data_IF_729435740191
#
_entry.id   IF_729435740191
#
_cell.length_a   1.000
_cell.length_b   1.000
_cell.length_c   1.000
_cell.angle_alpha   90.00
_cell.angle_beta   90.00
_cell.angle_gamma   90.00
#
_symmetry.space_group_name_H-M   'P 1'
#
loop_
_entity.id
_entity.type
_entity.pdbx_description
1 polymer ?
#
# COMPACT_ATOMS: atom_id res chain seq x y z
N UNK A 1 40.29 -4.83 -18.31
CA UNK A 1 39.73 -3.77 -17.08
C UNK A 1 39.82 -4.18 -15.96
N UNK A 2 40.51 -3.16 -14.48
CA UNK A 2 40.20 -3.57 -13.31
C UNK A 2 38.84 -2.96 -13.79
N UNK A 3 37.79 -2.65 -12.49
CA UNK A 3 37.01 -1.79 -12.43
C UNK A 3 37.95 -1.38 -11.21
N UNK A 4 37.18 -0.02 -10.78
CA UNK A 4 38.13 0.69 -9.14
C UNK A 4 36.93 0.54 -8.38
N UNK A 5 37.28 0.38 -7.16
CA UNK A 5 36.50 0.73 -5.95
C UNK A 5 35.30 1.38 -5.98
N UNK A 6 35.82 2.65 -6.52
CA UNK A 6 34.54 3.77 -6.72
C UNK A 6 33.58 3.22 -7.68
N UNK A 7 34.07 2.60 -8.50
CA UNK A 7 33.06 1.67 -9.78
C UNK A 7 32.17 0.93 -9.66
N UNK A 8 33.14 0.02 -8.76
CA UNK A 8 32.21 -1.18 -8.04
C UNK A 8 30.67 -0.36 -6.49
N UNK A 9 31.46 0.61 -6.14
CA UNK A 9 30.53 1.35 -5.16
C UNK A 9 29.64 2.12 -5.50
N UNK A 10 29.48 3.00 -7.22
CA UNK A 10 28.89 3.51 -7.54
C UNK A 10 27.65 2.34 -8.25
N UNK A 11 27.67 1.13 -8.61
CA UNK A 11 27.27 0.19 -8.78
C UNK A 11 25.91 -0.69 -7.34
N UNK A 12 26.24 -0.26 -6.42
CA UNK A 12 25.92 -0.24 -4.92
C UNK A 12 25.37 0.68 -4.70
N UNK A 13 25.41 2.39 -5.40
CA UNK A 13 25.02 3.27 -4.71
C UNK A 13 23.65 3.75 -5.10
N UNK A 14 22.74 4.09 -4.06
CA UNK A 14 20.79 4.55 -4.08
C UNK A 14 20.66 4.83 -5.67
N UNK A 15 20.16 4.61 -6.63
CA UNK A 15 19.61 4.90 -7.61
C UNK A 15 19.18 6.62 -7.33
N UNK A 16 20.06 7.67 -8.24
CA UNK A 16 19.75 8.68 -8.25
C UNK A 16 17.98 8.90 -8.44
N UNK A 17 17.32 9.61 -7.92
CA UNK A 17 15.90 10.12 -8.24
C UNK A 17 15.55 9.91 -10.00
N UNK A 18 16.19 10.86 -10.69
CA UNK A 18 15.98 10.95 -12.09
C UNK A 18 16.29 9.67 -12.56
N UNK A 19 17.14 8.27 -12.42
CA UNK A 19 17.49 7.25 -12.80
C UNK A 19 16.08 6.46 -12.46
N UNK A 20 16.02 6.44 -11.16
CA UNK A 20 14.47 5.84 -10.34
C UNK A 20 13.15 6.01 -11.39
N UNK A 21 12.91 7.41 -11.51
CA UNK A 21 12.12 7.42 -12.14
C UNK A 21 12.17 6.93 -13.90
N UNK A 22 13.02 7.18 -14.40
CA UNK A 22 13.77 5.93 -15.76
C UNK A 22 12.96 4.44 -15.71
N UNK A 23 13.60 4.29 -14.60
CA UNK A 23 13.01 2.81 -13.86
C UNK A 23 11.88 2.30 -13.92
N UNK A 24 11.36 3.05 -13.30
CA UNK A 24 9.80 2.74 -12.40
C UNK A 24 8.69 3.34 -13.62
N UNK A 25 9.15 3.72 -14.27
CA UNK A 25 8.21 4.34 -15.52
C UNK A 25 8.33 3.43 -17.13
N UNK A 26 9.39 2.69 -16.97
CA UNK A 26 10.32 1.58 -18.01
C UNK A 26 8.69 0.43 -17.35
N UNK A 27 8.71 0.09 -16.58
CA UNK A 27 8.06 -1.31 -15.64
C UNK A 27 6.50 -0.81 -15.73
N UNK A 28 6.26 0.39 -14.93
CA UNK A 28 4.84 1.13 -15.33
C UNK A 28 4.43 0.80 -16.62
N UNK A 29 5.30 1.21 -17.79
CA UNK A 29 4.67 0.81 -19.14
C UNK A 29 4.43 -0.58 -19.46
N UNK A 30 5.16 -1.71 -18.62
CA UNK A 30 4.82 -2.88 -18.85
C UNK A 30 3.73 -3.44 -18.21
N UNK A 31 3.51 -3.33 -16.94
CA UNK A 31 2.47 -3.40 -15.98
C UNK A 31 1.23 -2.76 -16.30
N UNK A 32 1.58 -1.29 -16.08
CA UNK A 32 0.06 -0.84 -16.01
C UNK A 32 -1.19 -1.03 -17.68
N UNK A 33 0.18 -1.36 -18.71
CA UNK A 33 -1.17 -1.54 -19.88
C UNK A 33 -2.19 -2.67 -19.76
N UNK A 34 -1.72 -3.83 -19.16
CA UNK A 34 -2.53 -4.75 -18.42
C UNK A 34 -3.23 -4.51 -17.35
N UNK A 35 -3.07 -3.82 -16.72
CA UNK A 35 -4.12 -2.99 -15.54
C UNK A 35 -5.44 -2.90 -15.50
N UNK A 36 -6.40 -3.66 -14.67
CA UNK A 36 -8.16 -3.34 -15.54
C UNK A 36 -8.71 -2.97 -14.33
N UNK A 37 -7.93 -4.05 -12.70
CA UNK A 37 -8.94 -3.27 -11.52
C UNK A 37 -8.34 -2.10 -10.89
N UNK A 38 -9.13 -1.32 -10.26
CA UNK A 38 -8.55 -0.22 -9.17
C UNK A 38 -7.44 -1.32 -8.56
N UNK A 39 -7.73 -1.64 -7.34
CA UNK A 39 -7.43 -2.88 -6.53
C UNK A 39 -5.50 -3.38 -7.57
N UNK A 40 -5.57 -3.82 -8.49
CA UNK A 40 -4.29 -4.09 -9.35
C UNK A 40 -3.34 -3.21 -9.46
N UNK A 41 -3.83 -1.73 -9.67
CA UNK A 41 -3.41 -0.56 -9.52
C UNK A 41 -2.24 -0.05 -8.43
N UNK A 42 -3.44 0.02 -7.03
CA UNK A 42 -3.12 0.17 -6.02
C UNK A 42 -2.01 -0.63 -5.12
N UNK A 43 -2.27 -1.70 -5.27
CA UNK A 43 -1.14 -2.96 -5.20
C UNK A 43 0.13 -2.91 -5.89
N UNK A 44 0.06 -2.64 -7.02
CA UNK A 44 1.63 -2.15 -7.95
C UNK A 44 2.16 -1.22 -7.01
N UNK A 45 1.64 0.10 -6.96
CA UNK A 45 1.87 1.29 -6.67
C UNK A 45 2.16 1.31 -4.92
N UNK A 46 1.88 0.46 -4.41
CA UNK A 46 2.28 0.16 -2.98
C UNK A 46 4.10 -0.68 -2.87
N UNK A 47 3.43 -1.52 -3.99
CA UNK A 47 5.08 -2.73 -4.02
C UNK A 47 6.02 -1.58 -4.80
N UNK A 48 5.23 -0.79 -5.38
CA UNK A 48 6.86 -0.21 -5.89
C UNK A 48 7.46 1.25 -4.91
N UNK A 49 6.27 1.77 -4.18
CA UNK A 49 7.03 2.42 -2.92
C UNK A 49 7.51 1.75 -2.12
N UNK A 50 7.08 0.55 -1.70
CA UNK A 50 8.10 -0.15 -0.55
C UNK A 50 9.61 -0.20 -0.92
N UNK A 51 9.30 -0.79 -2.56
CA UNK A 51 10.88 -1.40 -3.54
C UNK A 51 11.71 -0.18 -3.09
N UNK A 52 11.27 1.26 -3.50
CA UNK A 52 11.76 2.30 -3.42
C UNK A 52 12.20 2.48 -2.25
N UNK A 53 11.73 2.53 -1.20
CA UNK A 53 12.52 2.89 0.24
C UNK A 53 13.82 1.60 0.80
N UNK A 54 14.20 2.51 1.51
CA UNK A 54 15.72 1.89 1.82
C UNK A 54 15.06 0.32 3.09
N UNK A 55 15.43 -0.32 2.49
CA UNK A 55 14.77 -1.59 3.33
C UNK A 55 15.10 -2.35 4.71
N UNK A 56 15.27 -1.13 5.46
CA UNK A 56 15.85 -1.10 7.35
C UNK A 56 14.88 -0.30 7.97
N UNK A 57 13.67 -0.46 8.42
CA UNK A 57 12.85 -0.04 9.45
C UNK A 57 13.07 1.18 9.90
N UNK A 58 12.42 2.21 9.56
CA UNK A 58 12.55 2.92 10.53
C UNK A 58 11.67 4.52 9.41
N UNK A 59 11.65 6.36 9.97
CA UNK A 59 10.87 7.45 9.27
C UNK A 59 11.01 7.46 8.18
N UNK A 60 11.59 6.93 7.33
CA UNK A 60 12.54 7.26 5.88
C UNK A 60 11.15 7.16 4.94
N UNK A 61 10.33 6.87 4.92
CA UNK A 61 8.84 6.91 3.90
C UNK A 61 8.39 8.36 3.73
N UNK A 62 9.04 9.06 4.88
CA UNK A 62 8.44 10.06 4.33
C UNK A 62 9.84 11.30 3.41
N UNK A 63 10.63 10.46 3.48
CA UNK A 63 11.61 10.83 2.57
C UNK A 63 11.52 10.34 0.73
N UNK A 64 11.31 9.06 1.06
CA UNK A 64 10.60 8.52 -0.07
C UNK A 64 9.40 9.69 -0.99
N UNK A 65 8.49 9.31 0.04
CA UNK A 65 7.35 10.03 -0.61
C UNK A 65 8.12 11.75 -0.75
N UNK A 66 8.82 12.35 -0.08
CA UNK A 66 9.00 13.95 -0.83
C UNK A 66 9.91 13.86 -1.93
N UNK A 67 10.69 12.53 -2.00
CA UNK A 67 11.05 12.40 -3.27
C UNK A 67 10.52 12.01 -4.15
N UNK A 68 9.32 11.11 -4.59
CA UNK A 68 8.70 11.15 -5.57
C UNK A 68 8.09 12.53 -5.35
N UNK A 69 7.58 13.25 -4.99
CA UNK A 69 7.00 14.45 -4.69
C UNK A 69 7.83 15.53 -5.50
N UNK A 70 9.03 15.62 -5.50
CA UNK A 70 9.92 16.54 -5.73
C UNK A 70 10.35 16.10 -7.30
N UNK A 71 10.46 14.94 -7.42
CA UNK A 71 11.02 14.37 -8.99
C UNK A 71 10.26 13.67 -9.59
N UNK A 72 9.50 12.62 -9.39
CA UNK A 72 9.01 11.77 -9.90
C UNK A 72 7.35 12.63 -10.42
N UNK A 73 6.89 13.12 -9.58
CA UNK A 73 5.87 13.70 -10.06
C UNK A 73 6.08 14.61 -11.32
N UNK A 74 6.81 15.76 -10.87
CA UNK A 74 7.12 16.58 -12.12
C UNK A 74 7.15 16.21 -13.68
N UNK A 75 8.13 14.50 -12.95
CA UNK A 75 8.81 14.48 -14.43
C UNK A 75 7.98 13.65 -15.28
N UNK A 76 6.65 12.94 -14.80
CA UNK A 76 5.42 12.35 -15.16
C UNK A 76 4.77 13.23 -15.91
N UNK A 77 4.63 14.45 -14.91
CA UNK A 77 3.75 15.59 -15.30
C UNK A 77 4.48 16.16 -16.70
N UNK A 78 5.65 16.01 -17.00
CA UNK A 78 6.05 16.74 -18.38
C UNK A 78 6.05 15.77 -19.44
N UNK A 79 6.42 14.38 -19.00
CA UNK A 79 6.53 13.29 -19.92
C UNK A 79 4.71 13.17 -20.86
N UNK A 80 4.02 13.75 -19.20
CA UNK A 80 2.23 13.51 -20.17
C UNK A 80 2.07 12.31 -21.03
N UNK A 81 2.19 11.47 -21.03
CA UNK A 81 1.86 9.86 -21.52
C UNK A 81 0.63 9.49 -20.89
N UNK A 82 -0.12 8.52 -21.12
CA UNK A 82 -1.08 7.68 -20.45
C UNK A 82 -0.60 7.12 -19.47
N UNK A 83 0.48 6.35 -19.28
CA UNK A 83 1.07 5.83 -18.78
C UNK A 83 1.65 6.49 -17.10
N UNK A 84 2.23 7.64 -17.59
CA UNK A 84 2.61 8.55 -16.45
C UNK A 84 1.60 9.52 -15.88
N UNK A 85 -0.03 9.35 -16.77
CA UNK A 85 -1.03 9.76 -15.79
C UNK A 85 -1.51 8.53 -15.26
N UNK A 86 -1.49 7.48 -15.45
CA UNK A 86 -2.00 6.50 -14.72
C UNK A 86 -0.97 6.19 -13.47
N UNK A 87 0.28 6.51 -13.44
CA UNK A 87 1.72 6.20 -12.38
C UNK A 87 0.90 7.57 -11.16
N UNK A 88 0.72 8.93 -11.34
CA UNK A 88 0.27 10.09 -11.11
C UNK A 88 -1.40 9.83 -10.22
N UNK A 89 -2.15 9.02 -10.87
CA UNK A 89 -3.51 8.22 -10.25
C UNK A 89 -2.94 7.62 -9.00
N UNK A 90 -2.06 6.49 -9.29
CA UNK A 90 -1.86 5.76 -8.10
C UNK A 90 -0.98 6.39 -7.36
N UNK A 91 0.17 7.03 -7.69
CA UNK A 91 0.46 8.05 -6.72
C UNK A 91 -0.37 8.94 -5.68
N UNK A 92 -1.52 9.23 -6.32
CA UNK A 92 -2.37 10.32 -6.10
C UNK A 92 -3.58 9.71 -4.85
N UNK A 93 -3.41 8.18 -5.02
CA UNK A 93 -4.12 7.16 -4.23
C UNK A 93 -4.07 5.89 -2.89
N UNK A 94 -2.61 5.98 -3.08
CA UNK A 94 -1.97 5.18 -1.67
C UNK A 94 -0.77 6.12 -1.35
N UNK A 95 -0.49 6.95 -2.24
CA UNK A 95 1.07 8.07 -1.49
C UNK A 95 0.38 8.57 -0.21
N UNK A 96 1.16 8.63 0.48
CA UNK A 96 1.18 10.05 1.50
C UNK A 96 0.95 11.26 2.11
N UNK A 97 0.28 11.91 2.51
CA UNK A 97 -0.57 13.34 2.45
C UNK A 97 0.13 14.33 1.85
N UNK A 98 1.12 14.39 1.76
CA UNK A 98 2.33 15.37 0.70
C UNK A 98 2.20 14.92 -0.61
N UNK A 99 2.27 13.78 -0.94
CA UNK A 99 2.57 12.96 -2.04
C UNK A 99 1.25 12.93 -2.72
N UNK A 100 0.55 12.52 -2.14
CA UNK A 100 -1.26 12.47 -2.96
C UNK A 100 -1.57 13.82 -3.34
N UNK A 101 -1.45 14.63 -2.46
CA UNK A 101 -1.99 16.23 -2.84
C UNK A 101 -1.00 16.61 -4.32
N UNK A 102 0.06 16.37 -4.02
CA UNK A 102 0.69 17.12 -5.51
C UNK A 102 0.31 15.95 -6.69
N UNK A 103 0.49 15.21 -6.54
CA UNK A 103 0.39 13.86 -7.22
C UNK A 103 -1.27 13.73 -7.77
N UNK A 104 -1.95 13.71 -7.41
CA UNK A 104 -3.55 14.31 -7.95
C UNK A 104 -3.10 15.72 -8.59
N UNK A 105 -2.97 16.61 -7.81
CA UNK A 105 -3.22 17.92 -8.85
C UNK A 105 -2.26 17.74 -10.43
N UNK A 106 -1.25 17.22 -10.10
CA UNK A 106 -0.44 16.99 -11.59
C UNK A 106 -0.98 16.16 -12.24
N UNK A 107 -1.66 15.08 -11.79
CA UNK A 107 -3.05 14.12 -13.04
C UNK A 107 -3.76 14.93 -13.33
N UNK A 108 -4.57 15.81 -12.95
CA UNK A 108 -5.97 16.79 -12.69
C UNK A 108 -5.40 17.53 -14.39
N UNK A 109 -3.50 17.83 -14.09
CA UNK A 109 -3.24 19.15 -15.32
C UNK A 109 -2.96 18.11 -16.31
N UNK A 110 -2.51 17.17 -16.09
CA UNK A 110 -1.98 16.24 -17.16
C UNK A 110 -3.37 15.54 -18.30
N UNK A 111 -4.64 14.98 -17.25
CA UNK A 111 -5.67 15.05 -17.66
C UNK A 111 -6.20 16.22 -18.52
N UNK A 112 -6.22 17.34 -18.21
CA UNK A 112 -7.08 18.52 -18.56
C UNK A 112 -6.42 18.71 -20.48
N UNK A 113 -4.89 18.61 -20.46
CA UNK A 113 -4.03 18.33 -21.34
C UNK A 113 -4.58 17.67 -22.56
N UNK A 114 -5.46 16.95 -22.28
CA UNK A 114 -6.31 15.63 -23.17
C UNK A 114 -5.61 14.36 -23.23
N UNK A 115 -4.85 13.88 -22.49
CA UNK A 115 -4.31 12.74 -22.14
C UNK A 115 -5.74 11.71 -21.84
N UNK A 116 -5.54 10.64 -22.50
CA UNK A 116 -6.70 9.75 -21.62
C UNK A 116 -6.19 9.33 -20.77
N UNK A 117 -7.26 8.79 -19.46
CA UNK A 117 -7.09 8.12 -18.19
C UNK A 117 -7.39 6.42 -18.40
N UNK A 118 -7.05 5.56 -17.76
CA UNK A 118 -7.08 3.88 -17.28
C UNK A 118 -8.97 4.11 -17.09
N UNK A 119 -9.38 3.54 -17.22
CA UNK A 119 -10.74 3.08 -17.04
C UNK A 119 -11.06 2.79 -15.50
N UNK A 120 -10.30 2.32 -14.77
CA UNK A 120 -9.98 2.45 -13.43
C UNK A 120 -9.72 3.85 -12.77
N UNK A 121 -8.98 4.77 -13.68
CA UNK A 121 -8.72 6.17 -12.71
C UNK A 121 -10.02 6.70 -11.79
N UNK A 122 -11.27 6.53 -12.42
CA UNK A 122 -12.10 7.11 -12.15
C UNK A 122 -12.24 6.99 -10.39
N UNK A 123 -12.40 5.30 -10.37
CA UNK A 123 -12.34 4.77 -8.65
C UNK A 123 -11.41 4.65 -7.68
N UNK A 124 -10.21 4.71 -8.43
CA UNK A 124 -9.18 4.13 -7.41
C UNK A 124 -8.24 5.47 -6.26
N UNK A 125 -8.57 4.61 -5.15
CA UNK A 125 -8.24 5.06 -3.78
C UNK A 125 -9.92 5.55 -3.06
N UNK A 126 -11.35 5.01 -3.87
CA UNK A 126 -12.16 5.33 -3.00
C UNK A 126 -13.50 3.64 -3.53
N UNK A 127 -12.13 2.68 -2.59
CA UNK A 127 -13.41 1.70 -2.37
C UNK A 127 -14.45 1.66 -1.53
N UNK A 128 -15.66 0.64 -2.02
CA UNK A 128 -16.64 0.76 -0.81
C UNK A 128 -16.14 -0.32 0.48
N UNK A 129 -16.57 0.28 2.06
CA UNK A 129 -16.31 -0.44 2.77
C UNK A 129 -17.11 -1.79 3.09
N UNK A 130 -16.59 -2.83 3.33
CA UNK A 130 -17.15 -4.18 3.41
C UNK A 130 -17.46 -4.11 4.94
N UNK A 131 -17.01 -5.71 4.59
CA UNK A 131 -17.41 -6.40 6.28
C UNK A 131 -15.67 -6.06 7.20
N UNK A 132 -16.15 -6.56 8.59
CA UNK A 132 -15.05 -5.84 9.65
C UNK A 132 -15.01 -6.68 10.44
N UNK A 133 -13.85 -7.63 10.78
CA UNK A 133 -13.80 -8.80 11.61
C UNK A 133 -12.53 -9.06 12.49
N UNK A 134 -12.37 -9.32 13.58
CA UNK A 134 -10.51 -9.70 14.19
C UNK A 134 -11.24 -11.37 14.79
N UNK A 135 -10.32 -11.58 14.71
CA UNK A 135 -9.76 -12.80 15.36
C UNK A 135 -8.53 -12.64 16.20
N UNK A 136 -8.33 -13.02 17.74
CA UNK A 136 -7.60 -13.37 18.51
C UNK A 136 -7.32 -14.60 19.33
N UNK A 137 -5.62 -14.56 19.35
CA UNK A 137 -5.57 -15.62 20.53
C UNK A 137 -6.70 -15.38 22.20
N UNK A 138 -6.79 -16.30 22.66
CA UNK A 138 -7.61 -16.07 24.13
C UNK A 138 -7.26 -15.09 25.16
N UNK A 139 -5.57 -15.26 25.16
CA UNK A 139 -5.16 -14.22 25.79
C UNK A 139 -4.84 -12.81 25.38
N UNK A 140 -5.71 -12.83 24.05
CA UNK A 140 -5.29 -11.11 23.21
C UNK A 140 -3.92 -10.63 22.82
N UNK A 141 -3.16 -11.79 22.83
CA UNK A 141 -1.84 -11.23 22.87
C UNK A 141 -1.40 -10.86 21.14
N UNK A 142 -2.09 -11.45 20.02
CA UNK A 142 -1.83 -11.23 18.93
C UNK A 142 -3.21 -11.41 18.35
N UNK A 143 -3.70 -10.21 17.70
CA UNK A 143 -5.02 -10.12 16.72
C UNK A 143 -4.74 -9.64 15.69
N UNK A 144 -5.64 -10.42 14.69
CA UNK A 144 -5.22 -9.92 13.07
C UNK A 144 -7.00 -9.11 13.21
N UNK A 145 -6.87 -7.68 12.47
CA UNK A 145 -7.91 -7.27 12.58
C UNK A 145 -7.97 -7.09 10.57
N UNK A 146 -9.23 -7.74 9.74
CA UNK A 146 -9.39 -7.84 8.71
C UNK A 146 -10.65 -6.68 8.38
N UNK A 147 -10.56 -6.28 7.14
CA UNK A 147 -11.61 -5.03 6.23
C UNK A 147 -11.54 -5.48 4.79
N UNK A 148 -12.83 -5.69 4.37
CA UNK A 148 -13.13 -5.93 2.78
C UNK A 148 -13.32 -4.77 2.47
N UNK A 149 -12.91 -4.72 1.14
CA UNK A 149 -13.11 -3.59 -0.25
C UNK A 149 -13.49 -3.99 -0.84
N UNK A 150 -14.43 -2.86 -1.60
CA UNK A 150 -14.82 -3.30 -2.89
C UNK A 150 -14.54 -1.79 -4.13
N UNK A 151 -14.30 -2.28 -5.68
CA UNK A 151 -14.27 -1.67 -6.65
C UNK A 151 -15.55 -2.22 -7.34
N UNK A 152 -16.90 -2.15 -7.14
CA UNK A 152 -17.41 -2.89 -7.99
C UNK A 152 -17.78 -4.02 -7.59
N UNK A 153 -17.70 -5.07 -8.34
CA UNK A 153 -17.46 -6.72 -8.39
C UNK A 153 -16.07 -7.49 -8.24
N UNK A 154 -15.06 -6.48 -7.86
CA UNK A 154 -13.91 -6.88 -7.46
C UNK A 154 -13.38 -6.72 -6.07
N UNK A 155 -13.44 -7.58 -4.99
CA UNK A 155 -13.59 -7.43 -3.54
C UNK A 155 -12.18 -7.71 -3.16
N UNK A 156 -11.49 -7.16 -2.45
CA UNK A 156 -10.50 -7.58 -1.19
C UNK A 156 -10.41 -7.52 -0.24
N UNK A 157 -9.78 -8.10 0.88
CA UNK A 157 -9.23 -7.98 2.37
C UNK A 157 -7.85 -7.58 2.61
N UNK A 158 -7.32 -6.66 3.20
CA UNK A 158 -6.71 -6.06 4.16
C UNK A 158 -6.58 -7.06 5.43
N UNK A 159 -5.96 -7.59 5.59
CA UNK A 159 -5.69 -8.13 6.98
C UNK A 159 -3.94 -7.42 7.69
N UNK A 160 -4.01 -7.62 8.94
CA UNK A 160 -3.46 -6.57 9.61
C UNK A 160 -2.75 -7.49 11.47
N UNK A 161 -1.81 -7.92 10.88
CA UNK A 161 -1.38 -8.90 12.39
C UNK A 161 -0.99 -7.68 13.58
N UNK A 162 -1.43 -7.83 14.61
CA UNK A 162 -0.65 -7.30 15.11
C UNK A 162 -0.58 -8.15 17.08
N UNK A 163 0.50 -7.07 17.24
CA UNK A 163 1.05 -8.06 18.46
C UNK A 163 0.99 -7.46 19.78
N UNK A 164 0.18 -7.33 20.72
CA UNK A 164 -0.27 -6.44 21.78
C UNK A 164 1.32 -6.83 23.07
N UNK A 165 1.50 -8.16 23.16
CA UNK A 165 2.76 -8.25 23.66
C UNK A 165 3.98 -7.54 23.25
N UNK A 166 4.35 -6.69 22.04
CA UNK A 166 5.01 -6.02 21.59
C UNK A 166 4.63 -4.45 21.66
N UNK A 167 3.74 -4.32 22.57
CA UNK A 167 2.97 -2.96 22.34
C UNK A 167 1.75 -2.50 21.74
N UNK A 168 1.21 -3.70 21.06
CA UNK A 168 0.29 -3.60 19.49
C UNK A 168 0.79 -2.92 18.32
N UNK A 169 2.06 -3.37 18.15
CA UNK A 169 2.59 -3.34 16.47
C UNK A 169 2.46 -4.19 16.23
N UNK A 170 2.42 -3.69 14.59
CA UNK A 170 1.97 -4.00 13.56
C UNK A 170 2.93 -5.40 13.10
N UNK A 171 2.70 -6.34 13.00
CA UNK A 171 3.44 -7.56 12.80
C UNK A 171 3.45 -7.83 11.49
N UNK A 172 2.54 -8.05 10.55
CA UNK A 172 2.81 -8.35 9.49
C UNK A 172 1.35 -7.43 8.54
N UNK A 173 1.06 -7.71 7.34
CA UNK A 173 -0.20 -7.05 6.43
C UNK A 173 -0.02 -7.70 5.30
N UNK A 174 -1.66 -7.99 4.77
CA UNK A 174 -1.54 -8.55 3.49
C UNK A 174 -3.12 -8.54 2.73
N UNK A 175 -2.87 -8.75 1.40
CA UNK A 175 -3.92 -8.30 0.70
C UNK A 175 -4.65 -9.67 0.09
N UNK A 176 -5.84 -10.38 0.50
CA UNK A 176 -6.36 -11.45 0.01
C UNK A 176 -7.82 -11.39 -0.60
N UNK A 177 -8.01 -12.02 -1.76
CA UNK A 177 -9.60 -12.22 -2.20
C UNK A 177 -10.74 -12.29 -0.67
N UNK A 178 -11.37 -11.35 -0.86
CA UNK A 178 -12.23 -10.97 0.04
C UNK A 178 -13.59 -12.78 0.26
N UNK A 179 -13.83 -12.72 -1.19
CA UNK A 179 -14.53 -14.25 -1.49
C UNK A 179 -14.36 -14.95 -0.66
N UNK A 180 -15.18 -15.61 0.10
CA UNK A 180 -15.92 -16.48 1.39
C UNK A 180 -14.50 -16.61 2.34
N UNK A 181 -13.70 -15.25 2.34
CA UNK A 181 -12.37 -15.00 3.22
C UNK A 181 -13.39 -15.17 4.55
N UNK A 182 -13.89 -13.97 5.05
CA UNK A 182 -14.85 -14.30 6.41
C UNK A 182 -15.03 -15.68 6.71
N UNK A 183 -16.32 -16.74 6.13
CA UNK A 183 -16.44 -18.06 6.62
C UNK A 183 -15.62 -18.87 6.64
N UNK A 184 -14.50 -18.68 6.12
CA UNK A 184 -12.74 -19.60 6.36
C UNK A 184 -12.22 -19.16 7.43
N UNK A 185 -12.19 -17.49 7.78
CA UNK A 185 -11.90 -17.34 8.98
C UNK A 185 -13.23 -17.72 10.37
N UNK A 186 -14.14 -17.26 10.30
CA UNK A 186 -15.14 -18.28 11.27
C UNK A 186 -14.76 -19.63 11.43
N UNK A 187 -14.73 -19.89 10.38
CA UNK A 187 -15.00 -21.59 10.36
C UNK A 187 -13.28 -22.27 11.27
N UNK A 188 -12.57 -21.23 11.03
CA UNK A 188 -10.63 -21.68 11.63
C UNK A 188 -11.19 -21.63 13.05
N UNK A 189 -11.58 -20.50 13.30
CA UNK A 189 -11.57 -19.89 15.00
C UNK A 189 -13.33 -20.77 16.06
N UNK A 190 -13.70 -21.33 15.19
CA UNK A 190 -15.46 -22.20 15.54
C UNK A 190 -14.22 -23.27 16.04
N UNK A 191 -13.32 -23.76 15.43
CA UNK A 191 -12.93 -25.01 15.61
C UNK A 191 -11.58 -25.34 16.38
N UNK A 192 -11.38 -24.30 16.86
CA UNK A 192 -10.38 -23.72 17.79
C UNK A 192 -10.30 -22.66 19.31
N UNK A 193 -11.20 -23.83 20.54
CA UNK A 193 -11.01 -22.97 21.30
C UNK A 193 -10.14 -21.67 22.31
N UNK A 194 -9.21 -22.18 21.18
CA UNK A 194 -8.14 -21.24 22.18
C UNK A 194 -8.23 -19.65 20.75
N UNK A 195 -9.19 -19.74 19.73
CA UNK A 195 -9.39 -18.54 19.19
C UNK A 195 -10.63 -17.93 19.28
N UNK A 196 -10.77 -16.33 19.80
CA UNK A 196 -11.99 -15.83 20.00
C UNK A 196 -11.86 -14.95 18.83
N UNK A 197 -13.30 -14.79 17.74
CA UNK A 197 -13.46 -14.48 16.91
C UNK A 197 -14.84 -13.14 17.00
N UNK A 198 -14.56 -12.28 16.32
CA UNK A 198 -15.88 -11.16 16.45
C UNK A 198 -15.97 -10.43 15.12
N UNK A 199 -17.49 -9.77 14.82
CA UNK A 199 -17.73 -9.06 14.07
C UNK A 199 -16.83 -7.42 14.27
N UNK A 200 -16.28 -6.59 13.58
CA UNK A 200 -16.38 -5.09 14.20
C UNK A 200 -17.24 -4.27 12.68
N UNK A 201 -17.28 -3.23 13.82
CA UNK A 201 -17.91 -1.96 12.70
C UNK A 201 -16.84 -1.63 12.06
N UNK A 202 -17.17 -0.71 10.81
CA UNK A 202 -15.84 -0.42 10.60
C UNK A 202 -15.15 0.87 10.90
N UNK A 203 -15.65 1.79 12.00
CA UNK A 203 -15.08 2.28 12.83
C UNK A 203 -14.20 2.14 14.00
N UNK A 204 -14.63 0.83 14.81
CA UNK A 204 -13.78 0.34 15.14
C UNK A 204 -12.45 -0.15 14.66
N UNK A 205 -12.70 -1.24 13.69
CA UNK A 205 -11.52 -1.65 12.87
C UNK A 205 -10.97 -0.21 12.27
N UNK A 206 -11.18 0.68 12.24
CA UNK A 206 -10.14 1.59 11.47
C UNK A 206 -9.27 2.64 12.54
N UNK A 207 -10.33 2.67 14.24
CA UNK A 207 -9.47 2.92 15.57
C UNK A 207 -8.54 1.64 15.83
N UNK A 208 -8.46 0.70 15.60
CA UNK A 208 -7.39 -0.09 15.94
C UNK A 208 -6.53 -0.22 15.35
N UNK A 209 -6.71 -0.28 13.71
CA UNK A 209 -5.50 -0.10 12.76
C UNK A 209 -5.17 1.25 12.83
N UNK A 210 -5.49 2.31 13.64
CA UNK A 210 -4.94 3.30 13.19
C UNK A 210 -3.71 3.69 14.52
N UNK A 211 -4.21 2.98 16.07
CA UNK A 211 -3.55 2.69 16.76
C UNK A 211 -2.72 1.45 16.59
N UNK A 212 -2.53 0.85 15.52
CA UNK A 212 -1.72 -0.34 15.66
C UNK A 212 -0.28 0.76 14.57
N UNK A 213 -0.97 1.44 13.33
CA UNK A 213 -0.07 2.17 12.91
C UNK A 213 0.73 3.31 13.80
N UNK A 214 0.23 3.68 14.38
CA UNK A 214 0.74 4.86 15.66
C UNK A 214 2.01 3.85 16.51
N UNK A 215 1.46 2.87 16.83
CA UNK A 215 2.42 1.73 17.63
C UNK A 215 3.83 1.50 16.84
N UNK A 216 3.48 1.57 15.92
CA UNK A 216 4.45 1.44 14.25
C UNK A 216 4.49 0.01 14.37
N UNK A 217 5.51 -0.85 13.49
CA UNK A 217 5.96 -1.97 12.93
C UNK A 217 7.47 -2.40 13.70
N UNK A 218 6.93 -4.24 13.59
CA UNK A 218 7.79 -5.01 14.39
C UNK A 218 7.83 -6.31 13.94
N UNK A 219 7.77 -6.52 12.32
CA UNK A 219 8.01 -7.80 11.89
C UNK A 219 8.71 -8.36 12.55
N UNK A 220 9.13 -10.10 12.82
CA UNK A 220 9.83 -10.74 13.26
C UNK A 220 10.73 -11.78 12.49
N UNK A 221 10.02 -11.96 11.08
CA UNK A 221 10.71 -12.75 10.03
C UNK A 221 10.69 -12.56 8.66
N UNK A 222 11.36 -12.75 7.56
CA UNK A 222 11.54 -11.92 6.48
C UNK A 222 10.44 -11.64 5.74
N UNK A 223 9.62 -13.06 5.56
CA UNK A 223 8.15 -12.72 5.09
C UNK A 223 7.37 -11.56 5.55
N UNK A 224 7.40 -11.12 6.88
CA UNK A 224 6.76 -10.10 7.13
C UNK A 224 6.97 -8.59 6.69
N UNK A 225 8.67 -8.93 6.50
CA UNK A 225 9.20 -7.71 6.36
C UNK A 225 9.11 -7.45 5.15
N UNK A 226 8.75 -8.39 3.87
CA UNK A 226 8.06 -8.09 2.49
C UNK A 226 7.24 -7.96 2.34
N UNK A 227 5.90 -8.63 3.51
CA UNK A 227 4.47 -8.09 3.27
C UNK A 227 4.08 -6.46 3.87
N UNK A 228 4.93 -6.33 4.72
CA UNK A 228 5.08 -4.88 5.33
C UNK A 228 5.11 -3.87 4.04
N UNK A 229 6.77 -4.59 3.61
CA UNK A 229 7.03 -3.45 2.20
C UNK A 229 6.41 -3.09 1.04
N UNK A 230 5.81 -4.20 0.83
CA UNK A 230 5.26 -4.12 -0.27
C UNK A 230 3.29 -3.58 0.06
N UNK A 231 2.70 -3.98 1.05
CA UNK A 231 1.74 -3.74 1.48
C UNK A 231 0.96 -2.18 2.59
N UNK A 232 2.43 -1.80 2.74
CA UNK A 232 2.46 -0.33 3.98
C UNK A 232 1.36 1.08 3.26
N UNK A 233 1.71 1.14 2.06
CA UNK A 233 1.41 2.42 1.59
C UNK A 233 -0.68 2.21 1.21
N UNK A 234 -0.71 0.88 1.28
CA UNK A 234 -2.04 0.43 0.72
C UNK A 234 -2.74 0.90 2.09
N UNK A 235 -1.95 -0.21 3.31
CA UNK A 235 -2.70 0.25 4.74
C UNK A 235 -3.18 1.53 4.83
N UNK A 236 -1.85 2.29 4.79
CA UNK A 236 -1.79 4.01 5.15
C UNK A 236 -2.82 4.40 4.86
N UNK A 237 -2.91 4.35 3.50
CA UNK A 237 -4.15 4.61 2.51
C UNK A 237 -5.91 4.05 3.10
N UNK A 238 -5.65 2.79 3.26
CA UNK A 238 -7.11 2.09 3.70
C UNK A 238 -7.54 2.97 5.41
N UNK A 239 -6.23 2.85 6.24
CA UNK A 239 -6.82 3.56 7.38
C UNK A 239 -7.36 4.98 7.51
N UNK A 240 -6.59 6.15 6.42
CA UNK A 240 -7.25 6.73 6.42
C UNK A 240 -8.35 6.95 5.50
N UNK A 241 -8.72 6.45 4.77
CA UNK A 241 -9.88 6.01 4.27
C UNK A 241 -10.94 5.59 5.04
N UNK A 242 -10.71 4.82 5.98
CA UNK A 242 -11.71 4.16 7.12
C UNK A 242 -12.10 5.39 8.07
N UNK A 243 -10.64 6.07 8.37
CA UNK A 243 -11.24 7.59 9.75
C UNK A 243 -12.16 8.51 8.39
N UNK A 244 -12.47 8.89 7.64
CA UNK A 244 -13.13 9.71 6.51
C UNK A 244 -14.23 9.19 6.14
N UNK A 245 -14.72 8.52 6.63
CA UNK A 245 -16.11 7.46 6.09
C UNK A 245 -16.77 6.54 7.51
#
# INVERSE_FOLDING_TARGET
>A
MAFSESDIAELFAPLKPAQAFGVVLSEARQVLAHVRQPIDAELWGSDMIGALGSGESGPDDSEVMRELALSVVPAAEEDATSESLALLRILGAVGGPPLRRVARAAADRVAAGGVPDADWAAAIGSPSIGKCWHYSDVGGRQESVTVSFGYGTAEHALSVLIDHGNGGKIKDAWVDDAAGLLDKTWLAAESDPLIVFESLEPGDAGQRLAQALQAGERPTKPDEVDDLTAHRALLHARVAYLAAN
#
